data_IF_982471990375
#
_entry.id   IF_982471990375
#
_cell.length_a   1.000
_cell.length_b   1.000
_cell.length_c   1.000
_cell.angle_alpha   90.00
_cell.angle_beta   90.00
_cell.angle_gamma   90.00
#
_symmetry.space_group_name_H-M   'P 1'
#
loop_
_entity.id
_entity.type
_entity.pdbx_description
1 polymer ?
#
# COMPACT_ATOMS: atom_id res chain seq x y z
N UNK A 1 -8.10 40.04 39.30
CA UNK A 1 -7.82 40.48 37.56
C UNK A 1 -7.61 38.93 36.75
N UNK A 2 -8.69 39.00 36.06
CA UNK A 2 -9.18 38.17 34.90
C UNK A 2 -8.40 37.52 34.29
N UNK A 3 -7.65 36.16 34.19
CA UNK A 3 -7.24 36.02 32.64
C UNK A 3 -7.81 35.94 31.68
N UNK A 4 -7.22 36.91 30.70
CA UNK A 4 -8.04 37.18 29.26
C UNK A 4 -7.95 36.14 28.66
N UNK A 5 -6.84 34.94 28.45
CA UNK A 5 -6.88 33.33 28.53
C UNK A 5 -7.38 32.09 28.48
N UNK A 6 -8.74 32.37 28.94
CA UNK A 6 -9.24 31.17 29.44
C UNK A 6 -10.05 30.68 28.82
N UNK A 7 -10.48 31.10 27.51
CA UNK A 7 -11.57 31.12 26.54
C UNK A 7 -10.94 30.40 24.84
N UNK A 8 -9.66 30.37 24.89
CA UNK A 8 -9.11 30.07 23.42
C UNK A 8 -9.16 28.62 23.02
N UNK A 9 -10.54 27.98 22.83
CA UNK A 9 -10.92 27.41 22.00
C UNK A 9 -12.55 26.68 22.22
N UNK A 10 -12.70 26.15 21.45
CA UNK A 10 -14.41 25.06 21.04
C UNK A 10 -14.48 24.31 22.32
N UNK A 11 -14.78 24.40 23.48
CA UNK A 11 -14.96 23.66 24.67
C UNK A 11 -15.62 22.16 24.21
N UNK A 12 -14.69 20.91 24.81
CA UNK A 12 -15.05 19.53 24.39
C UNK A 12 -15.99 18.97 23.68
N UNK A 13 -17.07 19.14 24.62
CA UNK A 13 -18.38 18.96 24.70
C UNK A 13 -19.08 19.78 23.52
N UNK A 14 -18.70 20.85 23.43
CA UNK A 14 -19.35 21.63 21.99
C UNK A 14 -18.73 21.13 20.75
N UNK A 15 -17.44 20.72 21.06
CA UNK A 15 -16.87 20.13 19.66
C UNK A 15 -17.53 18.82 19.59
N UNK A 16 -17.53 17.94 20.43
CA UNK A 16 -17.83 16.45 20.25
C UNK A 16 -19.31 16.26 20.10
N UNK A 17 -20.37 17.66 20.17
CA UNK A 17 -21.66 17.31 19.76
C UNK A 17 -22.05 17.61 18.74
N UNK A 18 -21.20 18.90 18.01
CA UNK A 18 -20.21 19.10 16.60
C UNK A 18 -20.55 17.94 15.56
N UNK A 19 -19.58 17.15 16.02
CA UNK A 19 -19.23 15.69 15.42
C UNK A 19 -20.36 14.59 15.41
N UNK A 20 -21.07 14.48 16.52
CA UNK A 20 -22.30 13.85 16.32
C UNK A 20 -23.42 14.09 15.87
N UNK A 21 -23.34 15.57 15.94
CA UNK A 21 -24.99 15.92 14.53
C UNK A 21 -24.66 15.68 13.66
N UNK A 22 -23.02 15.65 13.18
CA UNK A 22 -23.15 15.83 11.58
C UNK A 22 -22.87 13.96 11.53
N UNK A 23 -22.69 13.33 12.13
CA UNK A 23 -22.40 11.65 11.83
C UNK A 23 -24.18 11.10 12.30
N UNK A 24 -24.47 12.04 12.33
CA UNK A 24 -26.24 11.48 13.01
C UNK A 24 -26.15 10.73 14.24
N UNK A 25 -25.55 10.51 15.20
CA UNK A 25 -25.20 9.96 16.23
C UNK A 25 -25.60 10.66 17.25
N UNK A 26 -26.43 10.09 18.19
CA UNK A 26 -26.57 10.24 19.73
C UNK A 26 -25.59 10.02 20.61
N UNK A 27 -25.86 10.99 21.71
CA UNK A 27 -24.91 10.72 23.18
C UNK A 27 -25.12 8.89 23.50
N UNK A 28 -24.23 8.03 23.38
CA UNK A 28 -24.45 6.95 24.07
C UNK A 28 -22.70 6.31 24.42
N UNK A 29 -23.18 5.20 25.11
CA UNK A 29 -21.86 4.70 25.80
C UNK A 29 -21.35 4.34 24.29
N UNK A 30 -19.59 3.83 23.95
CA UNK A 30 -19.30 3.08 23.02
C UNK A 30 -20.09 2.07 22.99
N UNK A 31 -20.71 1.89 21.67
CA UNK A 31 -21.42 0.19 21.43
C UNK A 31 -20.44 -0.81 22.16
N UNK A 32 -20.45 -1.77 22.83
CA UNK A 32 -19.62 -3.01 22.83
C UNK A 32 -19.48 -4.06 21.89
N UNK A 33 -19.69 -3.38 20.75
CA UNK A 33 -19.16 -3.84 19.00
C UNK A 33 -17.50 -4.05 19.52
N UNK A 34 -17.03 -4.52 20.82
CA UNK A 34 -15.72 -5.43 20.50
C UNK A 34 -15.98 -7.15 20.95
N UNK A 35 -16.97 -7.55 20.17
CA UNK A 35 -17.33 -9.25 20.75
C UNK A 35 -15.61 -9.93 20.11
N UNK A 36 -15.00 -9.45 19.16
CA UNK A 36 -13.45 -9.93 19.01
C UNK A 36 -12.58 -10.24 20.14
N UNK A 37 -13.19 -9.26 21.68
CA UNK A 37 -12.09 -9.05 22.54
C UNK A 37 -12.31 -10.21 23.45
N UNK A 38 -12.88 -10.72 23.48
CA UNK A 38 -13.73 -12.42 24.23
C UNK A 38 -13.60 -13.66 23.57
N UNK A 39 -13.24 -13.45 22.60
CA UNK A 39 -12.33 -14.45 22.09
C UNK A 39 -11.35 -15.21 22.21
N UNK A 40 -11.43 -16.86 22.92
CA UNK A 40 -10.19 -17.59 23.04
C UNK A 40 -9.07 -17.61 21.95
N UNK A 41 -7.42 -17.65 22.28
CA UNK A 41 -6.78 -17.79 21.56
C UNK A 41 -7.03 -19.11 20.40
N UNK A 42 -7.48 -20.08 20.66
CA UNK A 42 -8.16 -21.05 20.20
C UNK A 42 -9.08 -21.13 18.97
N UNK A 43 -10.08 -20.01 19.31
CA UNK A 43 -11.13 -19.43 18.31
C UNK A 43 -10.47 -18.59 17.52
N UNK A 44 -9.95 -18.04 17.71
CA UNK A 44 -8.87 -17.06 16.71
C UNK A 44 -8.16 -17.83 15.71
N UNK A 45 -7.42 -18.82 16.04
CA UNK A 45 -6.99 -19.41 15.22
C UNK A 45 -7.91 -20.34 14.20
N UNK A 46 -8.64 -20.80 14.81
CA UNK A 46 -9.92 -21.76 14.23
C UNK A 46 -10.13 -20.65 13.20
N UNK A 47 -10.64 -19.11 13.64
CA UNK A 47 -10.92 -18.31 12.39
C UNK A 47 -9.84 -17.89 11.42
N UNK A 48 -9.02 -17.72 11.99
CA UNK A 48 -7.72 -17.37 11.04
C UNK A 48 -7.49 -18.37 9.80
N UNK A 49 -7.67 -20.38 10.41
CA UNK A 49 -7.54 -21.14 9.28
C UNK A 49 -8.48 -21.07 8.90
N UNK A 50 -9.62 -20.95 8.55
CA UNK A 50 -11.31 -21.21 8.10
C UNK A 50 -11.18 -19.57 6.93
N UNK A 51 -10.85 -18.50 7.31
CA UNK A 51 -10.53 -17.35 6.22
C UNK A 51 -9.39 -17.98 5.74
N UNK A 52 -8.13 -18.55 5.59
CA UNK A 52 -7.33 -19.07 4.99
C UNK A 52 -7.86 -19.71 4.13
N UNK A 53 -8.27 -20.99 4.73
CA UNK A 53 -9.23 -21.94 3.39
C UNK A 53 -10.22 -21.47 2.14
N UNK A 54 -11.06 -20.10 2.91
CA UNK A 54 -12.26 -19.09 2.28
C UNK A 54 -11.41 -18.79 1.42
N UNK A 55 -10.32 -18.07 1.58
CA UNK A 55 -9.37 -17.10 0.89
C UNK A 55 -9.31 -17.90 -0.27
N UNK A 56 -8.45 -18.89 -0.23
CA UNK A 56 -7.75 -20.09 -0.95
C UNK A 56 -9.05 -20.43 -2.26
N UNK A 57 -9.99 -21.23 -1.56
CA UNK A 57 -11.08 -21.47 -2.61
C UNK A 57 -11.70 -20.46 -3.72
N UNK A 58 -11.47 -18.99 -3.31
CA UNK A 58 -12.02 -17.61 -3.71
C UNK A 58 -11.10 -16.90 -4.60
N UNK A 59 -9.78 -16.94 -4.69
CA UNK A 59 -8.48 -16.22 -5.01
C UNK A 59 -8.34 -15.82 -6.24
N UNK A 60 -9.00 -16.81 -7.13
CA UNK A 60 -9.11 -16.61 -8.34
C UNK A 60 -10.41 -15.26 -8.76
N UNK A 61 -11.40 -15.50 -8.30
CA UNK A 61 -12.76 -14.83 -8.20
C UNK A 61 -12.51 -12.78 -7.73
N UNK A 62 -11.84 -13.44 -6.65
CA UNK A 62 -11.53 -12.14 -6.17
C UNK A 62 -9.87 -11.33 -6.61
N UNK A 63 -9.43 -12.06 -7.22
CA UNK A 63 -8.29 -11.40 -8.04
C UNK A 63 -9.09 -10.70 -9.32
N UNK A 64 -9.85 -11.43 -10.11
CA UNK A 64 -10.31 -10.94 -11.21
C UNK A 64 -11.74 -9.70 -10.84
N UNK A 65 -12.78 -9.67 -9.63
CA UNK A 65 -13.31 -9.20 -9.01
C UNK A 65 -12.23 -7.60 -8.99
N UNK A 66 -11.08 -7.24 -8.21
CA UNK A 66 -10.31 -6.59 -7.74
C UNK A 66 -9.60 -5.92 -9.26
N UNK A 67 -9.63 -6.94 -10.33
CA UNK A 67 -8.77 -6.45 -11.00
C UNK A 67 -9.94 -5.45 -11.82
N UNK A 68 -10.97 -5.63 -12.31
CA UNK A 68 -12.46 -5.08 -12.51
C UNK A 68 -12.94 -3.85 -11.95
N UNK A 69 -12.49 -3.76 -10.56
CA UNK A 69 -12.64 -2.53 -9.77
C UNK A 69 -11.31 -1.57 -9.58
N UNK A 70 -9.96 -2.09 -9.75
CA UNK A 70 -9.18 -1.40 -9.75
C UNK A 70 -9.07 -0.71 -11.53
N UNK A 71 -9.15 -1.48 -12.41
CA UNK A 71 -9.43 -0.94 -14.04
C UNK A 71 -10.27 0.29 -13.79
N UNK A 72 -11.27 0.08 -13.08
CA UNK A 72 -12.38 1.19 -13.13
C UNK A 72 -11.79 2.31 -12.70
N UNK A 73 -11.16 2.37 -11.47
CA UNK A 73 -10.68 3.30 -10.83
C UNK A 73 -9.53 4.21 -11.43
N UNK A 74 -8.64 3.68 -12.72
CA UNK A 74 -7.77 3.98 -13.58
C UNK A 74 -6.51 3.28 -13.38
N UNK A 75 -6.86 2.42 -12.48
CA UNK A 75 -5.31 1.29 -12.79
C UNK A 75 -5.19 0.56 -13.48
N UNK A 76 -3.83 0.40 -14.19
CA UNK A 76 -3.36 -0.06 -15.72
C UNK A 76 -3.12 -1.94 -14.74
N UNK A 77 -4.24 -2.68 -14.68
CA UNK A 77 -3.86 -3.87 -14.27
C UNK A 77 -3.14 -4.96 -14.89
N UNK A 78 -2.32 -5.96 -14.16
CA UNK A 78 -1.53 -6.54 -15.53
C UNK A 78 -1.24 -7.66 -14.63
N UNK A 79 -1.43 -9.22 -14.87
CA UNK A 79 -1.72 -10.42 -14.62
C UNK A 79 -0.40 -11.01 -15.20
N UNK A 80 0.92 -10.60 -15.11
CA UNK A 80 2.01 -11.92 -15.52
C UNK A 80 1.76 -12.99 -15.37
N UNK A 81 2.02 -14.06 -16.23
CA UNK A 81 2.37 -15.39 -15.93
C UNK A 81 3.62 -16.05 -14.92
N UNK A 82 4.68 -15.31 -14.79
CA UNK A 82 6.24 -15.78 -14.41
C UNK A 82 6.64 -14.14 -14.32
N UNK A 83 7.87 -14.27 -13.38
CA UNK A 83 8.57 -13.56 -13.49
C UNK A 83 9.37 -12.64 -15.26
N UNK A 84 9.40 -13.54 -16.11
CA UNK A 84 9.95 -13.16 -17.08
C UNK A 84 8.93 -11.71 -17.72
N UNK A 85 7.57 -12.09 -17.98
CA UNK A 85 6.30 -10.99 -18.06
C UNK A 85 6.43 -9.89 -17.01
N UNK A 86 7.13 -9.96 -15.67
CA UNK A 86 7.20 -8.97 -14.80
C UNK A 86 8.13 -7.83 -15.31
N UNK A 87 9.10 -8.20 -15.36
CA UNK A 87 10.25 -8.03 -15.99
C UNK A 87 10.25 -6.76 -17.92
N UNK A 88 9.53 -7.72 -18.74
CA UNK A 88 9.21 -7.13 -20.05
C UNK A 88 7.94 -5.66 -19.66
N UNK A 89 7.11 -6.18 -18.71
CA UNK A 89 6.11 -5.15 -18.47
C UNK A 89 6.75 -3.95 -17.75
N UNK A 90 7.80 -4.12 -16.70
CA UNK A 90 8.89 -3.00 -16.27
C UNK A 90 9.72 -2.19 -16.62
N UNK A 91 9.90 -3.33 -17.95
CA UNK A 91 10.89 -2.30 -19.22
C UNK A 91 9.89 -1.49 -20.42
N UNK A 92 8.60 -2.03 -20.50
CA UNK A 92 8.06 -1.75 -21.09
C UNK A 92 7.68 -0.28 -21.00
N UNK A 93 6.82 -0.26 -19.39
CA UNK A 93 6.52 0.98 -18.23
C UNK A 93 8.19 2.03 -18.81
N UNK A 94 9.17 1.94 -18.20
CA UNK A 94 10.33 2.67 -18.25
C UNK A 94 10.82 2.95 -19.73
N UNK A 95 10.36 2.16 -20.91
CA UNK A 95 10.27 2.71 -22.11
C UNK A 95 9.70 3.89 -22.57
N UNK A 96 8.55 3.76 -22.21
CA UNK A 96 7.09 4.45 -22.35
C UNK A 96 7.61 5.71 -22.01
N UNK A 97 7.94 5.68 -20.34
CA UNK A 97 8.23 7.10 -19.89
C UNK A 97 9.58 7.83 -20.27
N UNK A 98 10.44 6.95 -20.85
CA UNK A 98 11.93 7.04 -20.99
C UNK A 98 12.91 7.37 -19.83
N UNK A 99 12.27 6.34 -18.62
CA UNK A 99 12.85 6.69 -17.37
C UNK A 99 13.65 5.81 -17.33
N UNK A 100 14.68 5.52 -16.31
CA UNK A 100 16.22 4.07 -16.01
C UNK A 100 16.21 4.00 -14.35
N UNK A 101 16.10 4.76 -13.61
CA UNK A 101 15.96 5.05 -12.82
C UNK A 101 14.66 4.86 -11.75
N UNK A 102 14.49 3.25 -11.05
CA UNK A 102 13.69 2.84 -10.76
C UNK A 102 13.87 2.45 -9.06
N UNK A 103 12.79 2.86 -7.80
CA UNK A 103 13.08 2.82 -6.30
C UNK A 103 12.17 1.64 -6.01
N UNK A 104 12.36 0.70 -5.52
CA UNK A 104 11.52 -0.22 -4.31
C UNK A 104 11.79 0.17 -3.11
N UNK A 105 10.59 -0.91 -2.63
CA UNK A 105 10.23 -0.85 -1.33
C UNK A 105 10.95 -2.44 -1.19
N UNK A 106 11.27 -3.21 0.66
CA UNK A 106 12.36 -4.24 0.81
C UNK A 106 10.70 -4.93 1.07
N UNK A 107 9.71 -5.62 0.84
CA UNK A 107 8.95 -6.02 0.95
C UNK A 107 8.79 -7.67 0.84
N UNK A 108 8.66 -8.38 1.68
CA UNK A 108 9.32 -9.90 1.70
C UNK A 108 8.32 -10.70 0.09
N UNK A 109 7.29 -9.76 -0.61
CA UNK A 109 6.76 -10.41 -1.94
C UNK A 109 7.72 -10.28 -2.71
N UNK A 110 9.19 -9.68 -2.58
CA UNK A 110 10.08 -9.59 -3.89
C UNK A 110 11.17 -10.45 -2.90
N UNK A 111 10.88 -11.03 -2.22
CA UNK A 111 12.05 -12.44 -1.95
C UNK A 111 11.86 -13.26 -2.56
N UNK A 112 10.83 -14.09 -3.49
CA UNK A 112 10.63 -14.80 -4.04
C UNK A 112 11.06 -14.86 -5.55
N UNK A 113 11.64 -13.66 -5.99
CA UNK A 113 11.82 -13.33 -7.20
C UNK A 113 13.05 -12.42 -7.41
N UNK A 114 13.23 -13.13 -9.00
CA UNK A 114 14.78 -12.10 -8.94
C UNK A 114 14.44 -11.04 -9.65
N UNK A 115 14.15 -10.21 -9.53
CA UNK A 115 13.70 -8.71 -10.07
C UNK A 115 14.86 -7.81 -10.48
N UNK A 116 15.54 -7.38 -9.47
CA UNK A 116 16.83 -6.78 -9.28
C UNK A 116 17.42 -6.59 -10.52
N UNK A 117 18.11 -8.06 -10.35
CA UNK A 117 19.33 -8.67 -11.54
C UNK A 117 18.56 -8.47 -12.77
N UNK A 118 17.15 -8.65 -12.98
CA UNK A 118 16.36 -8.60 -14.52
C UNK A 118 16.23 -7.55 -14.48
N UNK A 119 15.73 -6.36 -13.49
CA UNK A 119 15.86 -4.86 -14.10
C UNK A 119 17.11 -4.55 -14.42
N UNK A 120 18.00 -5.05 -13.54
CA UNK A 120 19.15 -4.34 -14.14
C UNK A 120 19.92 -5.04 -15.14
N UNK A 121 19.70 -6.28 -15.80
CA UNK A 121 20.16 -6.51 -16.88
C UNK A 121 19.59 -6.07 -18.24
N UNK A 122 18.09 -5.60 -18.03
CA UNK A 122 17.47 -4.33 -18.83
C UNK A 122 17.86 -2.97 -19.12
N UNK A 123 18.82 -2.62 -18.48
CA UNK A 123 19.56 -1.18 -18.34
C UNK A 123 19.12 -0.01 -17.43
N UNK A 124 18.04 -0.80 -16.32
CA UNK A 124 17.78 0.29 -15.18
C UNK A 124 18.58 0.05 -14.46
N UNK A 125 18.23 1.48 -13.59
CA UNK A 125 19.26 1.23 -12.03
C UNK A 125 18.35 0.96 -11.27
N UNK A 126 18.26 0.31 -10.40
CA UNK A 126 17.38 -0.30 -9.07
C UNK A 126 17.73 0.01 -7.87
N UNK A 127 17.18 0.98 -7.25
CA UNK A 127 17.67 0.72 -6.03
C UNK A 127 16.77 0.39 -4.52
N UNK A 128 16.60 0.04 -3.65
CA UNK A 128 16.03 -0.89 -2.81
C UNK A 128 16.14 -0.72 -1.70
N UNK A 129 15.05 -0.01 -0.79
CA UNK A 129 14.74 1.19 0.27
C UNK A 129 14.33 -0.39 1.47
N UNK A 130 15.14 -0.31 2.55
CA UNK A 130 15.09 -1.09 3.31
C UNK A 130 14.96 -1.00 4.62
N UNK A 131 14.86 -1.81 6.03
CA UNK A 131 14.51 -0.86 7.34
C UNK A 131 15.76 -1.05 8.04
N UNK A 132 17.32 -1.34 7.58
CA UNK A 132 18.27 -1.09 8.61
C UNK A 132 19.27 -0.25 7.93
N UNK A 133 18.84 0.81 7.02
CA UNK A 133 19.65 2.07 6.58
C UNK A 133 19.96 2.87 7.39
N UNK A 134 21.19 3.32 7.86
CA UNK A 134 21.89 4.35 8.84
C UNK A 134 21.50 5.67 8.30
N UNK A 135 21.57 6.30 9.41
CA UNK A 135 21.40 7.86 9.27
C UNK A 135 21.53 8.51 7.77
N UNK A 136 22.96 8.37 7.64
CA UNK A 136 23.42 8.94 6.49
C UNK A 136 22.83 8.14 4.62
N UNK A 137 22.73 7.10 4.92
CA UNK A 137 22.00 6.48 4.04
C UNK A 137 20.68 6.66 3.56
N UNK A 138 19.90 7.53 4.70
CA UNK A 138 18.47 7.95 4.75
C UNK A 138 18.22 9.04 3.73
N UNK A 139 19.87 10.21 3.92
CA UNK A 139 19.61 10.98 2.90
C UNK A 139 19.84 10.79 1.32
N UNK A 140 20.80 9.56 1.22
CA UNK A 140 21.23 9.07 -0.08
C UNK A 140 19.98 8.43 -1.02
N UNK A 141 19.21 7.69 0.16
CA UNK A 141 17.71 7.05 -0.04
C UNK A 141 16.40 7.79 -0.62
N UNK A 142 16.74 8.63 -0.08
CA UNK A 142 15.47 9.71 -0.75
C UNK A 142 16.19 10.44 -1.99
N UNK A 143 16.97 10.36 -2.22
CA UNK A 143 17.75 11.12 -3.03
C UNK A 143 17.54 10.44 -4.17
N UNK A 144 17.71 9.32 -4.20
CA UNK A 144 17.59 8.35 -4.88
C UNK A 144 15.77 7.96 -5.32
N UNK A 145 14.85 8.33 -4.19
CA UNK A 145 13.82 8.20 -4.66
C UNK A 145 13.39 9.36 -4.97
N UNK A 146 13.90 10.55 -4.61
CA UNK A 146 12.91 11.94 -5.77
C UNK A 146 14.00 11.57 -7.23
N UNK A 147 14.91 11.13 -7.86
CA UNK A 147 15.37 11.43 -8.90
C UNK A 147 14.69 9.75 -9.86
N UNK A 148 14.21 8.89 -9.40
CA UNK A 148 13.53 7.60 -9.57
C UNK A 148 12.32 8.09 -10.14
N UNK A 149 12.33 7.45 -11.58
CA UNK A 149 11.07 7.50 -12.30
C UNK A 149 9.37 6.83 -11.89
N UNK A 150 10.04 5.50 -11.69
CA UNK A 150 9.47 4.70 -11.15
C UNK A 150 9.76 3.94 -9.81
N UNK A 151 8.70 3.96 -8.88
CA UNK A 151 8.46 3.51 -7.71
C UNK A 151 7.92 2.28 -7.98
N UNK A 152 8.49 1.07 -7.55
CA UNK A 152 7.95 -0.34 -6.99
C UNK A 152 7.72 -0.64 -5.18
N UNK A 153 6.84 -0.76 -5.32
CA UNK A 153 5.94 -1.49 -3.78
C UNK A 153 4.90 -2.93 -4.02
N UNK A 154 5.35 -4.12 -2.79
CA UNK A 154 4.13 -4.81 -3.05
C UNK A 154 3.05 -4.14 -1.87
N UNK A 155 2.19 -4.80 -1.78
CA UNK A 155 0.87 -4.51 -1.18
C UNK A 155 0.92 -4.95 -0.24
N UNK A 156 0.09 -4.46 1.04
CA UNK A 156 -0.27 -5.29 2.64
C UNK A 156 -1.77 -6.19 2.44
N UNK A 157 -2.51 -5.30 1.54
CA UNK A 157 -4.06 -5.86 1.10
C UNK A 157 -4.11 -5.62 0.29
N UNK A 158 -5.47 -6.30 -1.01
CA UNK A 158 -5.82 -5.36 -1.55
C UNK A 158 -7.61 -6.04 -1.26
N UNK A 159 -8.60 -4.29 -2.03
CA UNK A 159 -9.81 -4.38 -1.39
C UNK A 159 -10.62 -4.66 -3.05
N UNK A 160 -11.06 -5.89 -2.92
CA UNK A 160 -11.50 -6.41 -4.53
C UNK A 160 -13.06 -5.47 -4.56
N UNK A 161 -13.78 -5.19 -3.66
CA UNK A 161 -14.75 -4.40 -3.82
C UNK A 161 -14.10 -3.08 -4.21
N UNK A 162 -13.45 -2.46 -3.86
CA UNK A 162 -13.07 -0.72 -3.84
C UNK A 162 -11.67 -0.92 -4.85
N UNK A 163 -11.11 -1.87 -5.35
CA UNK A 163 -9.83 -2.01 -6.36
C UNK A 163 -9.04 -0.98 -5.69
N UNK A 164 -8.81 -1.09 -4.53
CA UNK A 164 -7.85 -0.35 -3.61
C UNK A 164 -6.78 -1.37 -2.87
N UNK A 165 -5.43 -0.82 -3.32
CA UNK A 165 -3.95 -1.16 -2.65
C UNK A 165 -4.18 -0.62 -1.52
N UNK A 166 -3.49 -1.21 -0.63
CA UNK A 166 -3.12 -0.59 1.08
C UNK A 166 -1.45 -1.36 1.13
N UNK A 167 -0.99 -0.29 1.53
CA UNK A 167 0.40 -0.07 1.86
C UNK A 167 0.84 0.54 3.37
N UNK A 168 0.47 0.15 4.21
CA UNK A 168 1.18 0.10 5.51
C UNK A 168 2.46 0.57 5.64
N UNK A 169 2.84 2.28 6.16
CA UNK A 169 3.58 3.04 6.57
C UNK A 169 4.61 1.72 7.33
N UNK A 170 5.87 1.28 7.38
CA UNK A 170 6.36 0.65 8.08
C UNK A 170 7.96 1.38 8.28
N UNK A 171 8.83 0.97 9.38
CA UNK A 171 10.42 1.27 9.46
C UNK A 171 10.78 0.66 8.19
N UNK A 172 11.02 1.22 7.17
CA UNK A 172 12.08 0.73 5.62
C UNK A 172 11.17 0.78 4.39
N UNK A 173 9.96 0.75 5.18
CA UNK A 173 8.40 1.03 3.78
C UNK A 173 8.51 2.65 3.70
N UNK A 174 9.55 3.18 2.95
CA UNK A 174 9.42 4.51 2.69
C UNK A 174 7.94 5.22 1.95
N UNK A 175 7.32 5.38 2.31
CA UNK A 175 6.03 5.91 1.41
C UNK A 175 6.17 6.81 0.81
N UNK A 176 7.26 7.72 0.05
CA UNK A 176 8.12 7.69 -0.88
C UNK A 176 7.93 7.55 -1.93
N UNK A 177 8.62 6.21 -1.95
CA UNK A 177 8.37 4.99 -3.18
C UNK A 177 7.13 4.99 -3.75
N UNK A 178 5.91 4.84 -3.05
CA UNK A 178 4.69 4.93 -3.91
C UNK A 178 4.32 6.45 -4.12
N UNK A 179 4.85 7.55 -3.76
CA UNK A 179 4.17 8.83 -4.31
C UNK A 179 4.70 9.81 -4.53
N UNK A 180 6.19 9.17 -4.57
CA UNK A 180 6.93 10.41 -5.54
C UNK A 180 7.50 10.18 -7.21
N UNK A 181 7.89 8.82 -6.98
CA UNK A 181 8.35 8.45 -8.88
C UNK A 181 6.40 8.54 -9.13
N UNK A 182 7.16 9.04 -10.69
CA UNK A 182 5.45 9.42 -11.45
C UNK A 182 4.70 8.49 -12.07
N UNK A 183 5.39 7.09 -11.91
CA UNK A 183 4.46 5.51 -12.01
C UNK A 183 4.68 4.72 -11.18
N UNK A 184 3.71 4.45 -10.42
CA UNK A 184 3.58 3.54 -9.07
C UNK A 184 3.07 2.51 -9.50
N UNK A 185 3.93 1.52 -9.08
CA UNK A 185 4.01 -0.70 -9.67
C UNK A 185 3.73 -0.84 -8.23
N UNK A 186 2.29 -1.63 -8.53
CA UNK A 186 1.83 -2.51 -6.81
C UNK A 186 1.81 -3.24 -7.09
N UNK A 187 2.89 -4.41 -6.25
CA UNK A 187 2.73 -5.85 -6.80
C UNK A 187 1.54 -6.68 -5.35
N UNK A 188 0.59 -6.91 -5.33
CA UNK A 188 -0.56 -7.43 -4.73
C UNK A 188 -0.48 -9.15 -4.62
N UNK A 189 -0.15 -10.00 -3.70
CA UNK A 189 -0.50 -11.40 -4.21
C UNK A 189 0.61 -11.55 -5.15
N UNK A 190 0.45 -13.16 -5.41
CA UNK A 190 1.37 -14.64 -5.77
C UNK A 190 1.05 -13.89 -7.58
N UNK A 191 0.02 -13.03 -8.24
CA UNK A 191 -0.47 -13.01 -9.43
C UNK A 191 -0.95 -11.91 -9.63
N UNK A 192 -0.63 -10.90 -8.83
CA UNK A 192 -1.14 -9.35 -9.35
C UNK A 192 -0.69 -8.30 -9.32
N UNK A 193 0.03 -7.26 -10.50
CA UNK A 193 0.64 -6.01 -10.73
C UNK A 193 -1.09 -4.75 -10.95
N UNK A 194 -0.48 -4.11 -9.75
CA UNK A 194 -1.60 -2.57 -9.94
C UNK A 194 -0.47 -1.36 -10.03
N UNK A 195 -0.71 -0.70 -11.41
CA UNK A 195 -0.31 0.48 -11.92
C UNK A 195 -1.11 1.68 -11.76
N UNK A 196 -0.15 2.59 -11.08
CA UNK A 196 -1.13 3.69 -11.47
C UNK A 196 -0.06 4.95 -12.26
N UNK A 197 -0.72 6.05 -12.61
CA UNK A 197 0.25 7.18 -13.40
C UNK A 197 -0.17 8.46 -11.62
N UNK A 198 0.70 9.17 -11.28
CA UNK A 198 0.58 9.86 -10.64
C UNK A 198 0.99 11.15 -11.40
N UNK A 199 -0.13 12.07 -12.24
CA UNK A 199 -0.23 13.25 -12.52
C UNK A 199 0.10 14.23 -11.41
N UNK A 200 1.23 15.23 -11.76
CA UNK A 200 1.58 16.45 -11.81
C UNK A 200 0.92 17.51 -12.63
#
# INVERSE_FOLDING_TARGET
MDNPMKNLGTPKDIFLESIRDCLGKTEGHPLDQRTNLMQSTDELKQLCSDLRINLNQHLDSLADDLSVSAVARGWNVHKPANVEGILEHISEIAKKWGVTDISRSDQEVFSEYVIDSGISDLGCNITTIAQNDSPEDRTRLREAIISSGIGITGADYAVAETGSIVILPRKGLSRLVSVVPAVHIAQAGWYLWFQRYILH
#
